data_IF_565219478924
#
_entry.id   IF_565219478924
#
_cell.length_a   1.000
_cell.length_b   1.000
_cell.length_c   1.000
_cell.angle_alpha   90.00
_cell.angle_beta   90.00
_cell.angle_gamma   90.00
#
_symmetry.space_group_name_H-M   'P 1'
#
loop_
_entity.id
_entity.type
_entity.pdbx_description
1 polymer ?
#
# COMPACT_ATOMS: atom_id res chain seq x y z
N UNK A 1 17.38 -13.77 18.96
CA UNK A 1 15.99 -13.59 18.39
C UNK A 1 15.78 -13.47 16.96
N UNK A 2 15.42 -14.54 16.13
CA UNK A 2 15.61 -14.18 14.77
C UNK A 2 14.23 -13.89 14.40
N UNK A 3 14.65 -12.50 13.73
CA UNK A 3 13.95 -11.49 12.99
C UNK A 3 13.65 -12.74 11.64
N UNK A 4 12.25 -13.14 11.10
CA UNK A 4 12.69 -13.86 9.80
C UNK A 4 11.76 -12.53 9.05
N UNK A 5 13.04 -12.56 7.90
CA UNK A 5 12.48 -11.43 7.18
C UNK A 5 11.60 -12.36 6.13
N UNK A 6 10.23 -11.91 5.58
CA UNK A 6 9.95 -12.54 4.65
C UNK A 6 9.58 -11.37 3.70
N UNK A 7 10.67 -11.92 2.34
CA UNK A 7 10.75 -11.52 1.02
C UNK A 7 9.52 -11.95 0.40
N UNK A 8 8.60 -10.92 0.01
CA UNK A 8 7.75 -11.81 -1.26
C UNK A 8 8.30 -11.06 -2.64
N UNK A 9 8.50 -11.88 -3.77
CA UNK A 9 8.72 -11.29 -5.07
C UNK A 9 7.42 -10.99 -5.87
N UNK A 10 7.26 -9.37 -5.88
CA UNK A 10 6.12 -9.39 -7.17
C UNK A 10 6.85 -8.92 -8.46
N UNK A 11 6.23 -9.98 -9.15
CA UNK A 11 6.82 -10.24 -10.42
C UNK A 11 6.82 -9.14 -11.61
N UNK A 12 7.03 -7.88 -11.13
CA UNK A 12 7.41 -6.82 -11.68
C UNK A 12 8.10 -6.26 -11.00
N UNK A 13 9.07 -6.50 -10.62
CA UNK A 13 10.43 -6.18 -9.90
C UNK A 13 10.37 -5.21 -8.63
N UNK A 14 9.20 -4.93 -8.25
CA UNK A 14 9.05 -4.35 -6.34
C UNK A 14 9.22 -5.48 -5.45
N UNK A 15 10.65 -4.80 -4.79
CA UNK A 15 10.95 -5.39 -3.73
C UNK A 15 10.31 -4.40 -2.24
N UNK A 16 9.49 -4.26 -1.82
CA UNK A 16 9.09 -4.00 -0.49
C UNK A 16 9.56 -4.21 0.21
N UNK A 17 10.81 -3.99 1.24
CA UNK A 17 11.60 -4.24 2.81
C UNK A 17 10.88 -2.72 3.19
N UNK A 18 10.31 -3.82 4.05
CA UNK A 18 9.53 -2.34 5.56
C UNK A 18 10.24 -3.54 6.29
N UNK A 19 11.31 -2.92 7.08
CA UNK A 19 11.77 -3.12 8.81
C UNK A 19 12.15 -1.71 9.15
N UNK A 20 11.49 -1.81 10.16
CA UNK A 20 11.59 -0.69 11.37
C UNK A 20 13.16 -0.02 12.09
N UNK A 21 14.07 -0.15 11.21
CA UNK A 21 15.45 0.29 11.93
C UNK A 21 16.09 0.60 10.40
N UNK A 22 16.86 1.10 11.20
CA UNK A 22 17.98 2.16 10.29
C UNK A 22 18.89 1.10 9.05
N UNK A 23 18.88 0.84 7.84
CA UNK A 23 19.70 0.32 7.71
C UNK A 23 20.92 1.09 7.00
N UNK A 24 22.29 0.98 6.81
CA UNK A 24 23.27 1.39 6.31
C UNK A 24 23.15 0.87 4.77
N UNK A 25 23.09 2.43 4.00
CA UNK A 25 22.91 2.25 2.27
C UNK A 25 24.52 1.90 1.80
N UNK A 26 25.29 1.20 2.10
CA UNK A 26 26.39 0.47 1.44
C UNK A 26 26.49 -0.26 0.95
N UNK A 27 25.38 -0.82 0.23
CA UNK A 27 25.65 -1.80 -0.81
C UNK A 27 24.19 -2.35 -2.11
N UNK A 28 24.00 -0.43 -2.97
CA UNK A 28 23.40 -0.73 -4.05
C UNK A 28 23.67 -0.40 -4.82
N UNK A 29 25.17 -0.21 -5.09
CA UNK A 29 25.96 0.10 -6.11
C UNK A 29 25.74 -1.08 -7.49
N UNK A 30 24.90 -0.75 -8.44
CA UNK A 30 25.67 -1.93 -9.28
C UNK A 30 23.62 -2.44 -10.03
N UNK A 31 22.85 -1.69 -9.70
CA UNK A 31 21.83 -1.87 -10.65
C UNK A 31 21.46 -0.37 -11.06
N UNK A 32 22.30 0.15 -12.07
CA UNK A 32 21.62 0.94 -13.48
C UNK A 32 20.11 0.38 -13.54
N UNK A 33 18.80 0.18 -13.05
CA UNK A 33 17.54 -0.05 -12.83
C UNK A 33 16.87 1.16 -13.08
N UNK A 34 15.65 1.07 -14.04
CA UNK A 34 15.13 1.95 -14.33
C UNK A 34 14.46 2.33 -12.76
N UNK A 35 14.41 3.66 -12.03
CA UNK A 35 14.15 3.76 -10.96
C UNK A 35 12.56 3.80 -11.17
N UNK A 36 11.95 2.86 -10.75
CA UNK A 36 10.45 2.85 -10.73
C UNK A 36 10.40 3.48 -9.15
N UNK A 37 9.53 4.69 -9.55
CA UNK A 37 9.10 5.97 -9.14
C UNK A 37 8.15 5.46 -8.52
N UNK A 38 7.86 5.07 -7.17
CA UNK A 38 6.33 4.88 -6.48
C UNK A 38 5.86 5.46 -5.28
N UNK A 39 4.89 6.32 -5.53
CA UNK A 39 4.05 6.91 -4.13
C UNK A 39 3.08 5.98 -3.97
N UNK A 40 3.40 6.01 -2.34
CA UNK A 40 2.73 5.01 -1.58
C UNK A 40 1.47 6.03 -0.79
N UNK A 41 0.51 6.00 -1.03
CA UNK A 41 -0.50 6.57 0.22
C UNK A 41 -1.41 6.08 0.69
N UNK A 42 -1.91 6.77 2.02
CA UNK A 42 -2.57 5.62 2.32
C UNK A 42 -4.07 6.30 2.71
N UNK A 43 -4.74 5.41 2.55
CA UNK A 43 -6.33 5.40 1.94
C UNK A 43 -7.57 4.99 3.52
N UNK A 44 -8.76 5.26 2.99
CA UNK A 44 -9.75 5.19 4.04
C UNK A 44 -9.41 3.53 4.48
N UNK A 45 -10.38 3.17 6.09
CA UNK A 45 -10.54 1.98 6.87
C UNK A 45 -11.53 1.25 5.84
N UNK A 46 -10.68 -0.24 5.36
CA UNK A 46 -10.98 -1.06 4.71
C UNK A 46 -12.10 -2.07 5.14
N UNK A 47 -12.30 -1.83 6.35
CA UNK A 47 -13.27 -2.86 7.48
C UNK A 47 -14.24 -1.50 8.01
N UNK A 48 -15.50 -1.92 8.23
CA UNK A 48 -16.22 -1.48 9.33
C UNK A 48 -16.16 -2.15 10.98
N UNK A 49 -16.58 -1.01 11.40
CA UNK A 49 -16.48 -1.99 12.61
C UNK A 49 -16.78 -2.77 13.20
N UNK A 50 -18.00 -3.37 12.69
CA UNK A 50 -18.92 -4.10 12.60
C UNK A 50 -18.01 -5.44 11.96
N UNK A 51 -17.43 -5.37 10.97
CA UNK A 51 -16.54 -6.60 10.42
C UNK A 51 -15.38 -6.63 11.48
N UNK A 52 -14.86 -5.74 11.75
CA UNK A 52 -13.74 -5.76 12.97
C UNK A 52 -13.99 -6.79 14.35
N UNK A 53 -15.13 -6.53 14.77
CA UNK A 53 -15.43 -7.04 16.05
C UNK A 53 -15.75 -8.24 15.73
N UNK A 54 -16.79 -8.89 14.75
CA UNK A 54 -17.42 -9.85 14.00
C UNK A 54 -15.55 -11.22 13.92
N UNK A 55 -14.66 -9.84 13.58
CA UNK A 55 -13.35 -10.87 13.17
C UNK A 55 -12.39 -11.38 14.68
N UNK A 56 -12.54 -9.92 15.04
CA UNK A 56 -12.02 -10.27 16.86
C UNK A 56 -12.79 -12.04 17.38
N UNK A 57 -13.75 -11.57 17.64
CA UNK A 57 -15.00 -12.93 17.87
C UNK A 57 -14.33 -13.99 17.53
N UNK A 58 -14.20 -14.25 16.28
CA UNK A 58 -13.77 -15.20 15.79
C UNK A 58 -12.24 -15.56 15.71
N UNK A 59 -11.60 -14.80 16.30
CA UNK A 59 -9.90 -14.78 16.79
C UNK A 59 -9.79 -15.58 17.93
N UNK A 60 -10.41 -14.73 18.59
CA UNK A 60 -10.86 -14.96 20.45
C UNK A 60 -11.50 -16.64 20.52
N UNK A 61 -12.73 -17.36 19.75
CA UNK A 61 -12.93 -18.47 19.45
C UNK A 61 -12.00 -19.43 19.18
N UNK A 62 -10.93 -19.06 18.09
CA UNK A 62 -9.66 -19.77 17.76
C UNK A 62 -9.01 -19.92 18.69
N UNK A 63 -9.03 -19.23 20.00
CA UNK A 63 -7.49 -18.99 21.02
C UNK A 63 -6.18 -18.41 20.72
N UNK A 64 -6.91 -17.34 19.17
CA UNK A 64 -5.80 -16.46 19.04
C UNK A 64 -5.63 -15.32 19.57
N UNK A 65 -4.30 -14.98 19.82
CA UNK A 65 -3.91 -13.77 21.06
C UNK A 65 -3.76 -12.42 20.00
N UNK A 66 -4.94 -12.26 19.26
CA UNK A 66 -5.56 -10.96 18.57
C UNK A 66 -5.86 -10.08 19.72
N UNK A 67 -5.41 -8.89 20.49
CA UNK A 67 -6.60 -7.97 21.36
C UNK A 67 -7.15 -7.17 19.96
N UNK A 68 -6.28 -7.05 19.20
CA UNK A 68 -6.83 -5.67 18.62
C UNK A 68 -6.52 -5.68 16.87
N UNK A 69 -7.25 -5.25 15.53
CA UNK A 69 -7.26 -5.57 14.45
C UNK A 69 -7.63 -3.99 14.29
N UNK A 70 -7.02 -3.28 12.60
CA UNK A 70 -7.14 -2.36 12.00
C UNK A 70 -6.48 -2.84 10.40
N UNK A 71 -7.31 -1.90 9.76
CA UNK A 71 -7.46 -2.25 8.35
C UNK A 71 -7.53 -1.13 7.90
N UNK A 72 -6.80 -1.16 6.58
CA UNK A 72 -7.27 0.89 5.88
C UNK A 72 -6.54 0.21 4.31
N UNK A 73 -7.08 0.70 3.43
CA UNK A 73 -6.26 0.40 1.95
C UNK A 73 -5.12 1.65 1.95
N UNK A 74 -4.14 1.11 1.15
CA UNK A 74 -3.08 1.61 0.96
C UNK A 74 -3.14 1.71 -0.40
N UNK A 75 -2.39 2.85 -1.23
CA UNK A 75 -2.80 3.26 -2.42
C UNK A 75 -1.23 3.08 -3.10
N UNK A 76 -0.90 2.27 -4.17
CA UNK A 76 0.61 2.17 -4.99
C UNK A 76 0.52 2.93 -6.24
N UNK A 77 0.92 4.08 -6.46
CA UNK A 77 1.29 4.65 -7.56
C UNK A 77 2.31 4.48 -8.46
N UNK A 78 2.83 3.71 -9.48
CA UNK A 78 3.92 3.87 -10.19
C UNK A 78 3.77 4.97 -11.33
N UNK A 79 5.14 5.41 -11.07
CA UNK A 79 5.10 6.68 -11.87
C UNK A 79 6.35 6.36 -12.67
N UNK A 80 6.11 7.27 -14.02
CA UNK A 80 6.93 7.45 -14.89
C UNK A 80 7.89 8.81 -14.77
N UNK A 81 7.48 9.58 -14.03
CA UNK A 81 8.15 10.64 -13.38
C UNK A 81 7.73 11.53 -12.75
N UNK A 82 8.50 12.20 -11.76
CA UNK A 82 8.05 12.95 -10.15
C UNK A 82 6.43 13.43 -10.85
N UNK A 83 5.42 13.51 -9.71
CA UNK A 83 4.48 14.51 -9.96
C UNK A 83 4.78 16.17 -9.21
N UNK A 84 4.50 16.97 -9.84
CA UNK A 84 4.29 18.01 -8.98
C UNK A 84 3.74 18.42 -8.11
N UNK A 85 4.29 19.40 -7.04
CA UNK A 85 2.62 19.40 -6.03
C UNK A 85 1.50 19.41 -6.54
N UNK A 86 1.41 19.93 -7.20
CA UNK A 86 -0.47 20.47 -7.46
C UNK A 86 -1.16 19.35 -8.81
N UNK A 87 0.17 18.18 -8.91
CA UNK A 87 -0.28 16.89 -9.18
C UNK A 87 -0.31 15.65 -8.57
N UNK A 88 0.27 15.97 -7.55
CA UNK A 88 0.77 14.96 -5.89
C UNK A 88 -1.00 15.38 -5.37
N UNK A 89 -1.39 17.05 -4.93
CA UNK A 89 -2.22 16.97 -4.12
C UNK A 89 -3.43 16.66 -5.07
N UNK A 90 -3.61 16.62 -6.42
CA UNK A 90 -5.04 16.14 -7.47
C UNK A 90 -5.12 14.64 -7.28
N UNK A 91 -3.82 13.73 -7.51
CA UNK A 91 -3.85 12.48 -6.99
C UNK A 91 -4.03 12.07 -5.62
N UNK A 92 -3.87 12.80 -4.73
CA UNK A 92 -4.60 12.12 -3.12
C UNK A 92 -5.72 12.85 -2.88
N UNK A 93 -6.63 13.86 -3.69
CA UNK A 93 -7.80 14.40 -3.53
C UNK A 93 -8.47 12.88 -4.52
N UNK A 94 -8.07 12.45 -5.53
CA UNK A 94 -8.84 11.33 -6.22
C UNK A 94 -9.34 9.95 -5.35
N UNK A 95 -7.72 9.67 -4.98
CA UNK A 95 -7.55 8.59 -3.67
C UNK A 95 -8.45 9.13 -2.63
N UNK A 96 -8.70 9.97 -2.41
CA UNK A 96 -10.07 10.31 -0.88
C UNK A 96 -11.20 9.88 -1.06
N UNK A 97 -11.64 8.37 -1.00
CA UNK A 97 -13.45 8.12 -0.77
C UNK A 97 -13.06 7.29 0.21
N UNK A 98 -14.22 7.69 0.91
CA UNK A 98 -15.18 7.35 2.11
C UNK A 98 -14.58 7.86 3.39
N UNK A 99 -14.62 7.21 4.56
CA UNK A 99 -14.68 8.33 5.75
C UNK A 99 -13.14 8.30 5.83
N UNK A 100 -12.89 9.79 6.11
CA UNK A 100 -11.42 9.67 6.62
C UNK A 100 -11.11 9.38 8.35
N UNK A 101 -10.02 8.39 8.50
CA UNK A 101 -9.81 8.79 10.09
C UNK A 101 -8.35 9.23 10.22
N UNK A 102 -8.85 10.34 11.22
CA UNK A 102 -7.78 11.00 11.93
C UNK A 102 -6.51 10.10 12.11
N UNK A 103 -5.20 10.54 12.16
CA UNK A 103 -4.28 9.31 11.96
C UNK A 103 -3.78 8.87 13.14
N UNK A 104 -4.11 7.54 12.23
CA UNK A 104 -3.84 6.34 13.34
C UNK A 104 -2.48 5.49 13.09
N UNK A 105 -1.58 5.31 13.74
CA UNK A 105 -0.58 4.47 14.32
C UNK A 105 -0.38 3.22 14.29
N UNK A 106 -0.57 2.82 13.52
CA UNK A 106 -0.04 1.07 13.72
C UNK A 106 0.25 1.04 14.15
N UNK A 107 0.72 -0.32 15.67
CA UNK A 107 1.30 -0.84 16.29
C UNK A 107 1.49 -2.00 16.37
N UNK A 108 0.76 -3.18 15.90
CA UNK A 108 1.41 -4.20 15.82
C UNK A 108 1.70 -4.77 14.26
N UNK A 109 1.05 -6.18 14.28
CA UNK A 109 1.79 -6.83 12.83
C UNK A 109 1.42 -6.30 11.58
N UNK A 110 2.27 -5.82 10.64
CA UNK A 110 1.60 -5.06 9.72
C UNK A 110 1.38 -7.23 8.64
N UNK A 111 0.45 -7.11 8.17
CA UNK A 111 -0.23 -8.00 6.72
C UNK A 111 -0.76 -7.23 5.85
N UNK A 112 0.52 -7.08 4.91
CA UNK A 112 -0.03 -6.74 3.04
C UNK A 112 -0.79 -7.80 2.53
N UNK A 113 -2.25 -7.06 1.98
CA UNK A 113 -2.90 -7.81 1.17
C UNK A 113 -2.54 -7.07 0.25
N UNK A 114 -2.19 -8.33 -1.23
CA UNK A 114 -2.58 -7.87 -2.50
C UNK A 114 -3.35 -8.35 -3.45
N UNK A 115 -3.29 -8.18 -4.55
CA UNK A 115 -3.74 -8.98 -5.62
C UNK A 115 -2.77 -9.76 -6.19
N UNK A 116 -3.19 -10.87 -6.57
CA UNK A 116 -2.60 -12.25 -7.00
C UNK A 116 -1.15 -11.61 -8.28
N UNK A 117 0.28 -11.97 -7.59
CA UNK A 117 0.58 -11.34 -8.89
C UNK A 117 0.94 -11.57 -9.86
N UNK A 118 1.20 -10.93 -11.14
CA UNK A 118 0.58 -10.75 -12.73
C UNK A 118 -0.67 -10.90 -13.02
N UNK A 119 -1.47 -10.31 -12.10
CA UNK A 119 -2.74 -9.74 -12.53
C UNK A 119 -3.09 -8.09 -12.23
N UNK A 120 -3.89 -7.53 -13.12
CA UNK A 120 -4.27 -6.41 -12.67
C UNK A 120 -5.58 -6.32 -12.57
N UNK A 121 -6.33 -5.32 -11.24
CA UNK A 121 -7.38 -5.46 -10.86
C UNK A 121 -8.25 -4.64 -11.26
N UNK A 122 -9.54 -5.03 -11.38
CA UNK A 122 -10.33 -3.85 -12.51
C UNK A 122 -10.72 -2.80 -11.51
N UNK A 123 -9.96 -2.83 -10.36
CA UNK A 123 -10.02 -1.37 -9.30
C UNK A 123 -8.80 -0.60 -10.27
N UNK A 124 -7.52 -1.44 -10.37
CA UNK A 124 -6.71 -0.86 -11.01
C UNK A 124 -6.89 0.02 -12.28
N UNK A 125 -7.66 -0.92 -13.37
CA UNK A 125 -7.24 -0.36 -14.52
C UNK A 125 -8.24 1.02 -14.23
N UNK A 126 -9.39 0.56 -14.12
CA UNK A 126 -10.39 1.99 -13.97
C UNK A 126 -9.74 3.33 -12.87
N UNK A 127 -9.17 2.94 -11.98
CA UNK A 127 -8.40 4.00 -11.25
C UNK A 127 -6.91 4.75 -12.11
N UNK A 128 -6.74 4.05 -12.66
CA UNK A 128 -5.34 4.93 -13.58
C UNK A 128 -6.00 5.14 -14.78
N UNK A 129 -7.37 5.10 -15.70
CA UNK A 129 -8.04 5.80 -16.31
C UNK A 129 -8.60 6.95 -16.12
N UNK A 130 -8.87 6.83 -14.18
CA UNK A 130 -9.18 8.43 -13.84
C UNK A 130 -8.47 9.11 -14.00
N UNK A 131 -7.80 8.54 -13.63
CA UNK A 131 -5.91 9.59 -12.94
C UNK A 131 -5.64 10.23 -14.56
N UNK A 132 -5.38 9.86 -15.49
CA UNK A 132 -4.98 10.11 -16.99
C UNK A 132 -5.92 10.94 -17.38
N UNK A 133 -7.43 10.81 -17.42
CA UNK A 133 -8.16 12.20 -17.40
C UNK A 133 -8.70 13.38 -16.91
N UNK A 134 -8.12 12.89 -15.26
CA UNK A 134 -7.44 13.79 -14.88
C UNK A 134 -6.55 14.78 -14.53
N UNK A 135 -5.40 14.72 -15.70
CA UNK A 135 -4.34 15.05 -16.59
C UNK A 135 -3.07 14.51 -15.78
N UNK A 136 -2.85 13.27 -14.90
CA UNK A 136 -1.91 12.76 -14.27
C UNK A 136 -1.45 11.83 -15.06
N UNK A 137 -0.60 12.10 -16.28
CA UNK A 137 -0.18 11.38 -17.32
C UNK A 137 1.38 10.56 -16.98
N UNK A 138 2.00 11.01 -15.81
CA UNK A 138 2.72 10.05 -15.10
C UNK A 138 2.34 9.02 -14.42
N UNK A 139 1.25 8.74 -13.91
CA UNK A 139 0.69 7.57 -13.04
C UNK A 139 0.75 6.55 -13.98
N UNK A 140 1.40 5.57 -14.71
CA UNK A 140 1.78 4.37 -15.25
C UNK A 140 0.54 3.73 -14.96
N UNK A 141 0.59 3.38 -13.13
CA UNK A 141 -0.32 2.26 -12.76
C UNK A 141 -0.47 2.30 -11.17
N UNK A 142 -1.66 2.84 -10.98
CA UNK A 142 -2.65 2.48 -9.88
C UNK A 142 -3.12 1.32 -8.98
N UNK A 143 -2.31 1.01 -7.80
CA UNK A 143 -2.97 -0.26 -7.43
C UNK A 143 -3.30 0.12 -5.92
N UNK A 144 -4.09 -1.25 -5.07
CA UNK A 144 -4.69 -1.05 -3.94
C UNK A 144 -4.22 -2.34 -3.27
#
# INVERSE_FOLDING_TARGET
MNHFISTQTVSSGLRILYNGGRFPLAHLESFEDERLMMDILRGSPALSAFRINKLLARFQAANLPVSTLYAEYVHFADLSAPLSDEERERLVRLLKYGPSLSSHTPTGKLLLVTPRPGTISPWSSKATDIAHNCGLSQVVRLER
#
